data_IF_484568633852
#
_entry.id   IF_484568633852
#
_cell.length_a   1.000
_cell.length_b   1.000
_cell.length_c   1.000
_cell.angle_alpha   90.00
_cell.angle_beta   90.00
_cell.angle_gamma   90.00
#
_symmetry.space_group_name_H-M   'P 1'
#
loop_
_entity.id
_entity.type
_entity.pdbx_description
1 polymer ?
#
# COMPACT_ATOMS: atom_id res chain seq x y z
N UNK A 1 -29.39 -14.16 61.86
CA UNK A 1 -30.14 -14.54 60.86
C UNK A 1 -29.48 -13.75 59.62
N UNK A 2 -28.88 -13.62 58.79
CA UNK A 2 -28.06 -13.01 57.67
C UNK A 2 -28.59 -12.31 56.91
N UNK A 3 -29.72 -11.79 56.87
CA UNK A 3 -30.39 -11.15 55.49
C UNK A 3 -29.46 -10.14 54.55
N UNK A 4 -29.02 -9.31 55.55
CA UNK A 4 -28.52 -8.05 54.63
C UNK A 4 -27.22 -7.96 53.84
N UNK A 5 -26.98 -9.04 54.42
CA UNK A 5 -25.29 -9.60 53.23
C UNK A 5 -26.16 -10.46 52.14
N UNK A 6 -27.04 -10.77 51.59
CA UNK A 6 -27.43 -11.57 50.51
C UNK A 6 -27.62 -10.86 49.50
N UNK A 7 -28.34 -9.31 49.73
CA UNK A 7 -29.02 -8.42 48.72
C UNK A 7 -27.88 -7.76 48.26
N UNK A 8 -26.84 -7.30 48.87
CA UNK A 8 -24.91 -6.77 48.57
C UNK A 8 -24.38 -7.71 47.50
N UNK A 9 -24.36 -8.91 48.12
CA UNK A 9 -23.98 -10.03 47.77
C UNK A 9 -24.13 -10.48 46.21
N UNK A 10 -25.95 -10.80 46.03
CA UNK A 10 -26.49 -10.62 44.71
C UNK A 10 -26.37 -9.65 43.93
N UNK A 11 -26.02 -8.51 43.85
CA UNK A 11 -26.09 -7.10 43.40
C UNK A 11 -24.68 -7.34 42.91
N UNK A 12 -23.59 -7.76 43.30
CA UNK A 12 -21.91 -8.17 43.19
C UNK A 12 -22.16 -8.65 42.46
N UNK A 13 -22.69 -9.92 42.83
CA UNK A 13 -22.47 -10.76 41.81
C UNK A 13 -23.16 -10.49 40.31
N UNK A 14 -24.40 -9.98 40.27
CA UNK A 14 -24.60 -9.34 39.02
C UNK A 14 -23.92 -8.35 38.28
N UNK A 15 -23.25 -7.15 39.28
CA UNK A 15 -21.63 -6.62 38.48
C UNK A 15 -20.97 -7.23 38.24
N UNK A 16 -20.38 -8.45 38.51
CA UNK A 16 -19.40 -9.07 38.00
C UNK A 16 -19.90 -9.61 36.74
N UNK A 17 -21.10 -10.14 36.70
CA UNK A 17 -21.52 -11.00 34.98
C UNK A 17 -21.37 -9.84 34.34
N UNK A 18 -21.99 -8.85 34.50
CA UNK A 18 -22.13 -7.32 33.52
C UNK A 18 -21.24 -6.62 32.86
N UNK A 19 -19.97 -6.91 33.90
CA UNK A 19 -18.16 -6.40 33.62
C UNK A 19 -18.00 -7.53 32.52
N UNK A 20 -17.98 -8.71 33.10
CA UNK A 20 -17.48 -10.02 32.40
C UNK A 20 -18.45 -10.05 31.06
N UNK A 21 -19.50 -10.13 30.90
CA UNK A 21 -20.19 -10.08 29.37
C UNK A 21 -19.50 -8.70 28.61
N UNK A 22 -19.46 -6.96 29.61
CA UNK A 22 -19.16 -5.99 28.75
C UNK A 22 -17.78 -6.02 27.87
N UNK A 23 -16.68 -6.86 29.13
CA UNK A 23 -15.31 -6.72 28.72
C UNK A 23 -15.02 -8.18 27.54
N UNK A 24 -16.21 -9.42 27.45
CA UNK A 24 -15.99 -10.68 26.58
C UNK A 24 -16.31 -9.67 25.19
N UNK A 25 -17.49 -9.21 25.31
CA UNK A 25 -17.85 -8.64 24.01
C UNK A 25 -16.86 -7.35 23.55
N UNK A 26 -16.25 -6.91 24.38
CA UNK A 26 -14.85 -5.97 24.20
C UNK A 26 -14.08 -6.70 23.58
N UNK A 27 -13.52 -7.80 23.96
CA UNK A 27 -12.70 -8.60 23.32
C UNK A 27 -13.01 -9.28 21.91
N UNK A 28 -14.07 -9.26 21.96
CA UNK A 28 -14.62 -10.43 20.37
C UNK A 28 -14.13 -9.02 19.36
N UNK A 29 -14.90 -7.53 19.85
CA UNK A 29 -14.68 -6.64 19.12
C UNK A 29 -13.65 -6.54 18.63
N UNK A 30 -12.57 -6.48 19.51
CA UNK A 30 -11.03 -5.83 19.49
C UNK A 30 -10.61 -6.93 18.13
N UNK A 31 -10.69 -8.65 18.30
CA UNK A 31 -10.36 -9.02 17.86
C UNK A 31 -10.60 -9.17 16.41
N UNK A 32 -12.08 -8.76 16.18
CA UNK A 32 -12.44 -8.35 14.99
C UNK A 32 -11.44 -7.38 14.42
N UNK A 33 -11.59 -6.34 14.66
CA UNK A 33 -11.04 -5.13 14.42
C UNK A 33 -9.54 -5.28 14.12
N UNK A 34 -9.03 -6.47 14.58
CA UNK A 34 -7.74 -6.73 14.23
C UNK A 34 -7.39 -7.95 13.35
N UNK A 35 -8.73 -8.54 13.38
CA UNK A 35 -8.59 -9.41 11.95
C UNK A 35 -8.71 -9.02 10.86
N UNK A 36 -9.59 -7.73 10.70
CA UNK A 36 -10.20 -7.22 9.59
C UNK A 36 -9.09 -6.47 9.19
N UNK A 37 -7.88 -5.69 10.21
CA UNK A 37 -7.12 -4.89 9.45
C UNK A 37 -5.88 -5.89 8.94
N UNK A 38 -5.86 -6.67 9.25
CA UNK A 38 -4.45 -7.94 8.87
C UNK A 38 -5.18 -8.37 7.35
N UNK A 39 -6.51 -8.58 7.70
CA UNK A 39 -7.10 -8.98 5.89
C UNK A 39 -7.15 -7.93 4.76
N UNK A 40 -7.72 -6.18 5.50
CA UNK A 40 -7.22 -5.14 4.22
C UNK A 40 -5.96 -4.79 4.46
N UNK A 41 -4.85 -5.52 5.10
CA UNK A 41 -3.59 -5.30 4.54
C UNK A 41 -2.87 -6.32 3.60
N UNK A 42 -3.24 -7.62 3.71
CA UNK A 42 -3.68 -8.93 2.37
C UNK A 42 -4.12 -8.01 1.31
N UNK A 43 -5.26 -7.68 1.27
CA UNK A 43 -6.08 -7.34 0.25
C UNK A 43 -5.55 -5.97 -0.58
N UNK A 44 -4.98 -5.20 0.22
CA UNK A 44 -4.46 -3.94 -0.02
C UNK A 44 -2.71 -4.54 -1.24
N UNK A 45 -2.48 -5.22 -0.27
CA UNK A 45 -1.08 -5.91 -1.07
C UNK A 45 -1.50 -6.32 -2.42
N UNK A 46 -2.11 -7.30 -2.51
CA UNK A 46 -2.37 -8.03 -3.52
C UNK A 46 -3.04 -6.87 -4.59
N UNK A 47 -3.67 -5.77 -4.68
CA UNK A 47 -4.41 -4.67 -5.28
C UNK A 47 -2.90 -3.80 -5.64
N UNK A 48 -2.32 -3.82 -5.02
CA UNK A 48 -1.21 -3.09 -5.32
C UNK A 48 -0.10 -3.35 -5.91
N UNK A 49 0.17 -4.86 -6.13
CA UNK A 49 0.92 -5.84 -6.85
C UNK A 49 0.06 -6.39 -8.39
N UNK A 50 -1.20 -6.33 -7.91
CA UNK A 50 -1.89 -6.48 -9.23
C UNK A 50 -1.67 -5.43 -10.39
N UNK A 51 -2.12 -4.23 -9.78
CA UNK A 51 -2.11 -2.64 -10.17
C UNK A 51 -0.74 -2.91 -10.77
N UNK A 52 0.26 -2.49 -9.91
CA UNK A 52 2.25 -3.20 -10.68
C UNK A 52 2.19 -3.45 -11.91
N UNK A 53 1.46 -5.12 -11.47
CA UNK A 53 1.75 -6.13 -12.85
C UNK A 53 0.95 -5.54 -14.06
N UNK A 54 -0.07 -5.07 -13.76
CA UNK A 54 -0.99 -4.53 -14.95
C UNK A 54 -0.47 -3.68 -15.67
N UNK A 55 0.13 -2.35 -14.86
CA UNK A 55 0.82 -1.18 -15.03
C UNK A 55 2.39 -1.72 -15.77
N UNK A 56 3.11 -2.87 -16.02
CA UNK A 56 4.22 -2.86 -16.48
C UNK A 56 3.94 -3.86 -17.19
N UNK A 57 2.89 -4.69 -17.54
CA UNK A 57 2.46 -5.63 -18.65
C UNK A 57 1.75 -4.89 -19.79
N UNK A 58 1.30 -3.43 -19.58
CA UNK A 58 0.66 -2.73 -20.33
C UNK A 58 1.68 -1.94 -21.72
N UNK A 59 2.66 -1.64 -20.24
CA UNK A 59 3.99 -1.36 -21.04
C UNK A 59 4.93 -1.76 -21.48
N UNK A 60 4.72 -2.94 -21.56
CA UNK A 60 5.26 -4.26 -22.17
C UNK A 60 4.72 -4.32 -23.62
N UNK A 61 3.49 -4.48 -23.48
CA UNK A 61 2.78 -4.15 -24.68
C UNK A 61 2.59 -3.25 -25.45
N UNK A 62 3.05 -2.42 -25.22
CA UNK A 62 2.94 -0.55 -25.95
C UNK A 62 4.26 -0.53 -26.12
N UNK A 63 5.50 -1.37 -25.45
CA UNK A 63 6.67 -1.07 -26.29
C UNK A 63 7.19 -1.97 -27.17
N UNK A 64 6.00 -3.39 -27.39
CA UNK A 64 6.07 -4.34 -28.32
C UNK A 64 5.29 -3.86 -29.68
N UNK A 65 4.34 -2.81 -29.12
CA UNK A 65 3.62 -2.08 -30.63
C UNK A 65 4.54 -0.52 -30.54
N UNK A 66 5.36 -0.39 -30.09
CA UNK A 66 6.28 1.08 -30.66
C UNK A 66 7.38 0.24 -31.20
N UNK A 67 7.92 -0.41 -30.41
CA UNK A 67 9.01 -1.52 -31.65
C UNK A 67 8.92 -1.80 -32.98
N UNK A 68 7.50 -2.43 -32.96
CA UNK A 68 6.78 -2.51 -34.01
C UNK A 68 7.07 -1.72 -35.02
N UNK A 69 5.99 -0.24 -34.75
CA UNK A 69 5.97 0.52 -35.73
C UNK A 69 7.06 1.46 -36.41
N UNK A 70 8.43 1.52 -35.35
CA UNK A 70 9.60 2.17 -35.42
C UNK A 70 10.42 1.46 -36.14
N UNK A 71 10.34 -0.09 -35.78
CA UNK A 71 11.59 -1.08 -36.42
C UNK A 71 11.25 -2.37 -36.94
N UNK A 72 9.68 -2.61 -37.55
CA UNK A 72 9.07 -3.61 -37.69
C UNK A 72 9.43 -4.59 -39.18
N UNK A 73 10.17 -3.25 -40.31
CA UNK A 73 10.59 -3.26 -41.36
C UNK A 73 11.82 -3.50 -41.68
N UNK A 74 12.59 -3.76 -42.69
CA UNK A 74 13.79 -4.05 -43.40
C UNK A 74 14.09 -2.51 -43.34
N UNK A 75 13.53 -1.49 -44.03
CA UNK A 75 13.98 -0.26 -44.02
C UNK A 75 13.87 0.40 -43.18
N UNK A 76 12.84 -0.14 -42.31
CA UNK A 76 13.29 1.22 -40.66
C UNK A 76 14.17 0.85 -40.20
N UNK A 77 15.10 -0.35 -40.00
CA UNK A 77 16.15 -0.59 -39.24
C UNK A 77 17.18 -0.37 -39.89
N UNK A 78 17.47 -0.22 -41.51
CA UNK A 78 18.01 0.12 -42.46
C UNK A 78 18.31 1.63 -41.96
N UNK A 79 17.25 2.33 -42.09
CA UNK A 79 17.31 4.18 -41.80
C UNK A 79 17.63 4.12 -39.95
N UNK A 80 17.32 3.54 -39.32
CA UNK A 80 17.94 3.54 -37.92
C UNK A 80 19.52 3.26 -38.09
N UNK A 81 20.00 2.46 -38.63
CA UNK A 81 21.49 2.08 -39.12
C UNK A 81 22.20 3.77 -39.64
N UNK A 82 21.71 4.13 -40.76
CA UNK A 82 21.54 5.54 -41.49
C UNK A 82 22.03 6.53 -40.20
N UNK A 83 21.24 6.58 -39.51
CA UNK A 83 21.17 7.78 -38.38
C UNK A 83 22.00 7.55 -37.08
N UNK A 84 22.73 5.68 -37.13
CA UNK A 84 23.82 5.61 -36.41
C UNK A 84 25.16 5.87 -36.85
N UNK A 85 25.27 5.61 -38.61
CA UNK A 85 26.47 5.73 -39.46
C UNK A 85 26.59 7.20 -40.07
N UNK A 86 25.40 7.54 -40.41
CA UNK A 86 26.06 8.56 -40.89
C UNK A 86 25.81 10.31 -40.52
N UNK A 87 26.85 10.58 -41.00
CA UNK A 87 27.07 12.59 -40.46
C UNK A 87 25.27 13.17 -40.26
N UNK A 88 25.02 13.85 -39.44
CA UNK A 88 24.02 14.79 -39.44
C UNK A 88 23.49 15.41 -40.48
N UNK A 89 24.23 15.73 -41.54
CA UNK A 89 23.95 16.26 -42.86
C UNK A 89 23.59 15.35 -43.63
N UNK A 90 24.25 14.36 -43.64
CA UNK A 90 24.11 13.09 -45.01
C UNK A 90 22.77 12.28 -44.47
N UNK A 91 23.02 12.03 -43.36
CA UNK A 91 21.52 11.41 -42.93
C UNK A 91 20.19 12.31 -42.97
N UNK A 92 20.24 13.28 -43.10
CA UNK A 92 18.66 14.20 -43.45
C UNK A 92 18.81 14.10 -45.05
N UNK A 93 20.20 14.39 -45.95
CA UNK A 93 19.83 14.66 -47.22
C UNK A 93 19.00 13.27 -47.78
N UNK A 94 19.79 11.92 -47.14
CA UNK A 94 19.43 10.38 -47.35
C UNK A 94 17.62 10.71 -47.11
N UNK A 95 17.08 10.81 -46.09
CA UNK A 95 15.83 10.93 -45.31
C UNK A 95 14.58 11.64 -45.98
N UNK A 96 15.62 12.72 -46.79
CA UNK A 96 14.96 14.09 -47.69
C UNK A 96 14.43 13.24 -49.14
N UNK A 97 15.37 12.44 -49.63
CA UNK A 97 15.25 11.61 -51.31
C UNK A 97 14.61 10.38 -50.83
N UNK A 98 14.17 10.17 -49.67
CA UNK A 98 12.90 9.02 -49.68
C UNK A 98 11.72 8.95 -50.64
N UNK A 99 11.41 8.52 -51.94
CA UNK A 99 10.70 8.37 -52.84
C UNK A 99 9.35 7.73 -52.83
N UNK A 100 9.22 7.10 -51.18
CA UNK A 100 8.16 6.46 -50.81
C UNK A 100 6.87 6.97 -50.09
N UNK A 101 7.13 7.92 -49.92
CA UNK A 101 6.30 9.44 -49.18
C UNK A 101 6.28 8.61 -47.96
N UNK A 102 7.31 7.57 -47.03
CA UNK A 102 7.04 7.51 -45.81
C UNK A 102 7.83 8.52 -45.21
N UNK A 103 7.44 9.28 -43.74
CA UNK A 103 8.63 10.07 -43.23
C UNK A 103 9.79 9.19 -42.56
N UNK A 104 10.72 8.95 -43.46
CA UNK A 104 11.84 8.33 -42.62
C UNK A 104 12.69 9.12 -41.37
N UNK A 105 12.58 10.42 -41.29
CA UNK A 105 13.24 11.07 -40.44
C UNK A 105 13.48 10.74 -39.21
N UNK A 106 14.51 9.56 -38.66
CA UNK A 106 14.39 9.34 -37.34
C UNK A 106 14.12 10.09 -35.91
N UNK A 107 14.77 10.81 -35.79
CA UNK A 107 14.33 12.36 -34.95
C UNK A 107 13.00 12.49 -34.69
N UNK A 108 11.95 12.46 -35.64
CA UNK A 108 10.86 12.13 -36.30
C UNK A 108 9.98 11.47 -35.59
N UNK A 109 10.32 10.22 -36.34
CA UNK A 109 9.43 9.20 -36.02
C UNK A 109 9.52 9.21 -34.38
N UNK A 110 10.33 9.17 -33.80
CA UNK A 110 10.33 9.28 -32.19
C UNK A 110 9.23 10.30 -31.67
N UNK A 111 9.76 11.81 -32.18
CA UNK A 111 9.11 12.48 -31.47
C UNK A 111 7.25 12.20 -31.64
N UNK A 112 7.15 11.84 -32.83
CA UNK A 112 5.56 11.31 -32.79
C UNK A 112 5.44 10.57 -32.35
N UNK A 113 6.24 9.21 -31.22
CA UNK A 113 5.53 8.39 -30.66
C UNK A 113 5.49 9.43 -28.78
N UNK A 114 6.14 9.87 -28.59
CA UNK A 114 5.81 10.78 -27.25
C UNK A 114 4.92 11.45 -27.60
N UNK A 115 4.17 11.81 -28.78
CA UNK A 115 2.97 12.98 -28.89
C UNK A 115 1.76 11.96 -29.07
N UNK A 116 2.17 10.74 -29.39
CA UNK A 116 0.61 9.80 -29.82
C UNK A 116 0.75 8.80 -28.77
N UNK A 117 1.56 8.46 -27.80
CA UNK A 117 1.75 7.73 -26.34
C UNK A 117 2.04 8.54 -25.20
N UNK A 118 1.24 8.18 -24.46
CA UNK A 118 1.44 8.47 -22.83
C UNK A 118 2.14 7.76 -22.32
N UNK A 119 2.81 8.38 -21.15
CA UNK A 119 3.60 7.43 -19.89
C UNK A 119 5.06 7.03 -20.59
N UNK A 120 5.58 7.90 -21.52
CA UNK A 120 6.91 7.42 -21.67
C UNK A 120 7.76 8.49 -20.91
N UNK A 121 9.02 8.53 -19.81
CA UNK A 121 9.97 9.02 -19.70
C UNK A 121 10.88 8.96 -20.55
N UNK A 122 11.86 8.12 -21.86
CA UNK A 122 12.08 8.14 -22.40
C UNK A 122 12.23 6.98 -23.24
N UNK A 123 13.41 7.00 -24.53
CA UNK A 123 13.22 5.59 -24.90
C UNK A 123 14.83 5.48 -25.60
N UNK A 124 15.24 4.52 -24.97
CA UNK A 124 16.80 3.94 -25.32
C UNK A 124 16.87 3.27 -26.52
N UNK A 125 18.08 2.96 -27.35
CA UNK A 125 18.21 2.05 -28.25
C UNK A 125 19.97 2.00 -28.36
N UNK A 126 20.11 0.61 -28.35
CA UNK A 126 21.59 0.20 -28.56
C UNK A 126 21.75 -0.60 -29.61
N UNK A 127 22.64 -0.47 -30.89
CA UNK A 127 22.73 -1.30 -32.06
C UNK A 127 24.18 -1.86 -31.22
N UNK A 128 24.49 -3.34 -31.77
CA UNK A 128 25.39 -3.93 -31.19
C UNK A 128 26.93 -3.83 -31.83
N UNK A 129 26.65 -2.86 -32.99
CA UNK A 129 27.79 -2.78 -33.58
C UNK A 129 28.43 -1.46 -33.67
N UNK A 130 27.45 -0.58 -32.54
CA UNK A 130 27.87 0.71 -32.37
C UNK A 130 28.31 1.22 -30.86
N UNK A 131 29.30 1.80 -30.84
CA UNK A 131 29.67 1.99 -29.28
C UNK A 131 28.39 3.16 -28.48
N UNK A 132 27.85 3.88 -29.60
CA UNK A 132 26.93 5.13 -29.00
C UNK A 132 25.52 4.52 -28.80
N UNK A 133 24.49 5.32 -27.86
CA UNK A 133 23.48 4.53 -27.80
C UNK A 133 22.55 6.11 -28.22
N UNK A 134 21.38 5.82 -28.76
CA UNK A 134 20.11 6.88 -29.17
C UNK A 134 19.76 7.12 -27.74
N UNK A 135 19.05 7.63 -27.36
CA UNK A 135 18.49 8.11 -26.05
C UNK A 135 17.67 9.62 -26.18
N UNK A 136 16.22 9.51 -26.06
CA UNK A 136 15.47 9.91 -26.04
C UNK A 136 14.22 10.75 -24.93
N UNK A 137 14.16 11.81 -24.49
CA UNK A 137 12.95 11.60 -23.20
C UNK A 137 11.97 12.89 -23.53
N UNK A 138 10.85 13.14 -22.56
CA UNK A 138 10.45 14.38 -22.88
C UNK A 138 10.64 15.87 -22.82
N UNK A 139 11.58 16.14 -22.67
CA UNK A 139 11.88 17.36 -22.85
C UNK A 139 12.82 17.43 -24.28
N UNK A 140 13.80 16.87 -24.55
CA UNK A 140 14.59 16.32 -26.02
C UNK A 140 13.49 14.80 -26.51
N UNK A 141 12.01 15.32 -26.98
CA UNK A 141 11.88 13.99 -27.88
C UNK A 141 12.34 13.76 -29.16
N UNK A 142 13.09 14.48 -29.85
CA UNK A 142 13.75 14.23 -30.76
C UNK A 142 14.95 12.99 -29.98
N UNK A 143 15.50 13.16 -29.18
CA UNK A 143 16.84 12.84 -29.17
C UNK A 143 18.18 12.76 -29.23
N UNK A 144 19.12 12.31 -29.27
CA UNK A 144 20.31 12.21 -29.78
C UNK A 144 21.00 11.31 -29.14
N UNK A 145 22.46 11.01 -30.19
CA UNK A 145 23.53 9.65 -29.95
C UNK A 145 24.59 10.30 -28.74
N UNK A 146 24.66 9.35 -28.13
CA UNK A 146 25.23 9.59 -26.84
C UNK A 146 26.11 7.83 -26.37
N UNK A 147 27.41 8.48 -25.80
CA UNK A 147 28.06 7.10 -25.10
C UNK A 147 27.88 7.32 -23.72
N UNK A 148 27.46 8.03 -22.64
CA UNK A 148 26.92 7.85 -21.50
C UNK A 148 25.35 8.66 -21.54
N UNK A 149 24.72 7.28 -20.60
CA UNK A 149 22.94 7.40 -20.10
C UNK A 149 23.48 8.70 -18.79
N UNK A 150 22.56 9.44 -18.87
CA UNK A 150 22.24 10.08 -17.23
C UNK A 150 22.22 8.95 -16.22
N UNK A 151 22.60 8.74 -15.31
CA UNK A 151 22.12 7.99 -14.36
C UNK A 151 21.05 8.92 -13.75
N UNK A 152 20.03 8.09 -14.10
CA UNK A 152 18.42 7.82 -13.59
C UNK A 152 18.51 6.62 -12.35
N UNK A 153 18.69 6.83 -10.80
CA UNK A 153 18.60 5.91 -10.06
C UNK A 153 16.63 5.69 -9.76
N UNK A 154 16.13 4.30 -9.92
CA UNK A 154 14.54 4.04 -9.82
C UNK A 154 13.89 4.89 -11.06
N UNK A 155 14.29 3.29 -12.24
CA UNK A 155 13.39 3.59 -13.10
C UNK A 155 13.01 2.54 -13.45
N UNK A 156 11.51 2.07 -14.07
CA UNK A 156 11.55 0.73 -14.58
C UNK A 156 11.47 0.58 -16.21
N UNK A 157 12.84 0.02 -16.95
CA UNK A 157 12.95 0.05 -18.00
C UNK A 157 12.61 -1.33 -18.29
N UNK A 158 11.81 -1.22 -19.56
CA UNK A 158 11.21 -2.50 -20.27
C UNK A 158 12.41 -2.49 -21.58
N UNK A 159 12.94 -3.89 -21.75
CA UNK A 159 13.38 -4.21 -22.40
C UNK A 159 12.98 -5.20 -23.46
N UNK A 160 13.25 -4.97 -25.32
CA UNK A 160 12.83 -5.70 -26.35
C UNK A 160 14.16 -5.77 -27.41
N UNK A 161 14.81 -6.96 -27.51
CA UNK A 161 15.45 -7.03 -28.90
C UNK A 161 15.13 -6.52 -30.09
N UNK A 162 15.90 -6.09 -30.29
CA UNK A 162 15.47 -5.93 -32.30
C UNK A 162 15.97 -6.47 -33.41
N UNK A 163 14.91 -7.33 -33.54
CA UNK A 163 15.19 -8.60 -34.65
C UNK A 163 14.68 -8.06 -35.76
N UNK A 164 16.54 -8.38 -36.64
CA UNK A 164 15.68 -8.36 -38.20
C UNK A 164 15.40 -9.00 -38.62
N UNK A 165 13.74 -8.40 -39.67
CA UNK A 165 12.98 -9.58 -40.12
C UNK A 165 13.22 -10.71 -41.02
N UNK A 166 14.60 -10.13 -41.76
CA UNK A 166 15.41 -11.17 -42.98
C UNK A 166 15.69 -12.08 -42.34
N UNK A 167 16.51 -11.98 -41.65
CA UNK A 167 17.67 -13.30 -40.72
C UNK A 167 17.16 -12.99 -39.10
N UNK A 168 16.60 -13.18 -38.81
CA UNK A 168 16.21 -13.03 -37.52
C UNK A 168 17.37 -13.04 -36.32
N UNK A 169 18.41 -11.64 -36.35
CA UNK A 169 19.68 -11.73 -36.09
C UNK A 169 18.96 -10.70 -34.55
N UNK A 170 19.28 -10.92 -33.46
CA UNK A 170 19.41 -9.68 -32.50
C UNK A 170 20.23 -8.65 -33.07
N UNK A 171 20.23 -7.41 -33.38
CA UNK A 171 20.54 -6.10 -33.64
C UNK A 171 21.64 -5.16 -33.01
N UNK A 172 20.29 -5.25 -32.03
CA UNK A 172 20.67 -4.32 -30.87
C UNK A 172 19.15 -4.56 -29.91
N UNK A 173 19.12 -3.63 -28.89
CA UNK A 173 18.33 -3.01 -27.53
C UNK A 173 17.18 -1.95 -27.63
N UNK A 174 15.97 -2.44 -27.86
CA UNK A 174 15.10 -1.04 -27.84
C UNK A 174 14.74 -1.36 -26.11
N UNK A 175 14.81 0.42 -25.34
CA UNK A 175 14.29 0.21 -24.23
C UNK A 175 13.32 1.22 -24.11
N UNK A 176 12.22 0.79 -23.80
CA UNK A 176 11.28 2.03 -23.27
C UNK A 176 11.07 2.17 -21.39
N UNK A 177 11.23 3.38 -21.45
CA UNK A 177 11.51 3.96 -19.98
C UNK A 177 10.40 4.50 -19.08
N UNK A 178 9.53 3.85 -18.64
CA UNK A 178 8.10 4.27 -18.13
C UNK A 178 8.25 5.85 -17.16
N UNK A 179 6.76 6.22 -17.50
CA UNK A 179 6.82 7.66 -16.29
C UNK A 179 6.82 7.48 -15.03
N UNK A 180 7.38 7.81 -13.91
CA UNK A 180 7.23 7.50 -12.87
C UNK A 180 6.33 8.23 -12.29
N UNK A 181 5.74 9.59 -13.39
CA UNK A 181 4.46 10.18 -12.70
C UNK A 181 3.59 9.26 -12.81
N UNK A 182 3.17 8.62 -13.88
CA UNK A 182 1.93 7.48 -13.82
C UNK A 182 2.16 6.68 -12.93
N UNK A 183 3.45 6.07 -12.53
CA UNK A 183 3.23 5.22 -11.52
C UNK A 183 2.92 5.23 -10.20
N UNK A 184 3.39 6.47 -9.63
CA UNK A 184 3.26 7.45 -8.32
C UNK A 184 1.60 8.35 -8.33
N UNK A 185 0.62 8.54 -9.41
CA UNK A 185 -0.26 9.12 -9.48
C UNK A 185 -1.01 8.23 -9.46
N UNK A 186 -0.93 6.94 -10.10
CA UNK A 186 -1.79 5.97 -9.86
C UNK A 186 -1.90 5.22 -8.71
N UNK A 187 -0.59 5.01 -7.89
CA UNK A 187 -0.15 4.31 -6.73
C UNK A 187 -1.16 4.98 -5.50
N UNK A 188 -1.26 6.53 -5.81
CA UNK A 188 -1.60 7.57 -4.67
C UNK A 188 -3.10 7.36 -5.17
N UNK A 189 -3.68 7.45 -6.21
CA UNK A 189 -5.09 6.52 -6.17
C UNK A 189 -5.58 5.87 -5.46
N UNK A 190 -4.85 4.85 -5.63
CA UNK A 190 -5.27 3.47 -5.22
C UNK A 190 -5.52 3.55 -3.63
N UNK A 191 -6.68 3.06 -3.25
CA UNK A 191 -6.93 3.64 -1.40
C UNK A 191 -5.66 2.33 -0.88
N UNK A 192 -4.90 2.55 0.06
CA UNK A 192 -4.02 1.26 0.91
C UNK A 192 -2.87 1.85 0.92
N UNK A 193 -2.00 2.62 -0.54
CA UNK A 193 -1.25 2.45 -0.72
C UNK A 193 0.21 3.45 0.50
N UNK A 194 -0.74 4.25 0.86
CA UNK A 194 0.52 5.29 1.96
C UNK A 194 0.96 4.27 3.07
N UNK A 195 0.61 2.92 3.17
CA UNK A 195 2.18 2.00 4.28
C UNK A 195 2.39 1.07 3.53
N UNK A 196 2.73 0.81 1.98
CA UNK A 196 3.10 -0.10 1.70
C UNK A 196 4.57 0.48 0.89
N UNK A 197 5.44 -0.49 0.97
CA UNK A 197 6.57 -0.62 -0.59
C UNK A 197 6.26 -1.21 -1.34
N UNK A 198 6.70 -0.78 -2.51
CA UNK A 198 6.88 -1.10 -4.23
C UNK A 198 7.89 -1.36 -4.57
N UNK A 199 8.20 -2.99 -4.62
CA UNK A 199 9.99 -2.99 -5.15
C UNK A 199 9.36 -3.69 -6.47
N UNK A 200 10.27 -3.43 -7.36
CA UNK A 200 10.64 -3.87 -9.10
C UNK A 200 11.54 -4.59 -9.08
N UNK A 201 11.62 -5.47 -9.38
CA UNK A 201 13.27 -6.63 -9.66
C UNK A 201 13.21 -6.92 -10.98
N UNK A 202 14.38 -6.93 -11.55
CA UNK A 202 14.71 -7.81 -12.71
C UNK A 202 14.27 -9.22 -12.46
N UNK A 203 14.83 -10.04 -13.20
CA UNK A 203 14.85 -12.10 -13.30
C UNK A 203 16.29 -11.99 -12.95
N UNK A 204 17.25 -11.50 -12.74
CA UNK A 204 18.69 -11.40 -12.04
C UNK A 204 18.26 -11.08 -10.92
N UNK A 205 17.34 -10.54 -10.14
CA UNK A 205 17.14 -10.08 -8.77
C UNK A 205 17.81 -8.78 -8.28
N UNK A 206 17.89 -7.94 -9.64
CA UNK A 206 18.01 -6.59 -9.55
C UNK A 206 17.54 -5.86 -9.19
N UNK A 207 17.58 -4.74 -8.32
CA UNK A 207 16.36 -3.77 -8.36
C UNK A 207 16.52 -2.44 -9.32
N UNK A 208 15.27 -2.82 -9.35
CA UNK A 208 14.93 -1.85 -11.04
C UNK A 208 14.07 -0.54 -10.35
N UNK A 209 13.37 -0.64 -9.62
CA UNK A 209 12.62 0.50 -8.83
C UNK A 209 12.44 0.00 -7.19
N UNK A 210 11.45 1.39 -6.86
CA UNK A 210 11.59 1.26 -5.61
C UNK A 210 10.59 2.88 -5.27
N UNK A 211 9.15 2.25 -4.52
CA UNK A 211 8.44 3.39 -4.01
C UNK A 211 8.03 2.56 -2.66
N UNK A 212 7.98 3.91 -1.76
CA UNK A 212 7.87 3.94 -0.42
C UNK A 212 6.71 5.11 0.13
N UNK A 213 5.48 4.69 0.41
CA UNK A 213 4.05 5.44 0.76
C UNK A 213 4.77 6.23 1.92
N UNK A 214 4.06 7.59 2.18
CA UNK A 214 3.93 8.71 2.77
C UNK A 214 4.46 8.32 4.38
N UNK A 215 3.15 6.82 4.73
CA UNK A 215 3.64 6.82 6.33
C UNK A 215 4.63 5.86 6.65
N UNK A 216 4.98 5.07 5.50
CA UNK A 216 6.15 3.92 5.76
C UNK A 216 7.83 4.63 5.62
N UNK A 217 7.75 5.91 5.31
CA UNK A 217 8.89 6.89 4.79
C UNK A 217 9.64 7.16 6.16
N UNK A 218 8.87 6.82 7.45
CA UNK A 218 9.18 7.30 8.66
C UNK A 218 10.50 5.85 8.81
N UNK A 219 10.16 5.08 8.50
CA UNK A 219 11.05 3.65 8.57
C UNK A 219 12.06 3.32 7.79
N UNK A 220 12.46 4.63 6.67
CA UNK A 220 12.82 4.13 5.95
C UNK A 220 14.44 4.95 6.42
N UNK A 221 14.80 3.50 7.52
CA UNK A 221 16.17 3.36 8.19
C UNK A 221 16.89 2.97 6.57
N UNK A 222 18.06 3.06 6.40
CA UNK A 222 19.05 2.05 5.69
C UNK A 222 18.97 1.27 5.90
N UNK A 223 18.39 -0.27 6.38
CA UNK A 223 18.48 -0.94 6.31
C UNK A 223 18.48 -1.69 5.10
N UNK A 224 19.77 -0.92 4.47
CA UNK A 224 20.26 -2.14 3.09
C UNK A 224 18.91 -3.20 2.47
N UNK A 225 18.60 -2.44 1.36
CA UNK A 225 17.90 -3.04 0.50
C UNK A 225 18.45 -4.58 -0.26
N UNK A 226 20.01 -4.54 0.02
CA UNK A 226 20.69 -6.00 0.22
C UNK A 226 20.44 -6.98 1.19
N UNK A 227 19.31 -6.86 1.50
CA UNK A 227 18.98 -7.51 2.63
C UNK A 227 17.83 -8.65 2.10
N UNK A 228 17.27 -7.70 1.18
CA UNK A 228 15.63 -8.32 0.69
C UNK A 228 16.27 -8.93 -0.80
N UNK A 229 17.69 -9.00 -1.23
CA UNK A 229 18.39 -9.75 -2.50
C UNK A 229 18.75 -10.68 -2.29
N UNK A 230 18.66 -11.56 -1.10
CA UNK A 230 18.46 -13.14 -0.59
C UNK A 230 16.59 -13.23 -0.08
N UNK A 231 16.14 -13.61 -1.11
CA UNK A 231 15.03 -14.28 -0.75
C UNK A 231 15.08 -15.61 -0.17
N UNK A 232 15.32 -15.30 1.49
CA UNK A 232 15.50 -16.09 2.36
C UNK A 232 13.80 -15.48 2.77
N UNK A 233 12.62 -16.26 2.62
CA UNK A 233 11.30 -15.86 2.93
C UNK A 233 11.33 -16.49 4.34
N UNK A 234 12.07 -16.54 5.34
CA UNK A 234 11.91 -17.37 6.50
C UNK A 234 12.16 -15.30 7.69
N UNK A 235 12.66 -14.50 6.87
CA UNK A 235 13.00 -13.04 7.75
C UNK A 235 12.14 -11.88 7.67
N UNK A 236 11.58 -12.00 6.26
CA UNK A 236 10.92 -11.22 5.69
C UNK A 236 8.97 -11.24 6.21
N UNK A 237 8.54 -12.29 6.23
CA UNK A 237 7.34 -12.86 6.87
C UNK A 237 7.28 -12.35 8.23
N UNK A 238 8.38 -12.32 8.88
CA UNK A 238 8.20 -11.65 10.41
C UNK A 238 7.74 -10.37 10.70
N UNK A 239 8.04 -9.28 10.25
CA UNK A 239 8.26 -7.99 10.16
C UNK A 239 6.77 -7.70 9.59
N UNK A 240 6.65 -7.98 8.37
CA UNK A 240 5.89 -7.37 7.07
C UNK A 240 4.69 -8.36 6.55
N UNK A 241 4.16 -7.78 6.01
CA UNK A 241 3.09 -8.26 5.17
C UNK A 241 3.46 -8.16 3.77
N UNK A 242 4.00 -9.59 2.96
CA UNK A 242 4.46 -9.84 1.56
C UNK A 242 3.65 -9.86 1.19
N UNK A 243 3.89 -9.71 -0.43
CA UNK A 243 2.78 -10.21 -1.98
C UNK A 243 3.97 -9.97 -2.76
N UNK A 244 3.97 -11.10 -3.70
CA UNK A 244 4.95 -11.33 -4.41
C UNK A 244 4.04 -11.99 -5.92
N UNK A 245 4.24 -11.28 -7.36
CA UNK A 245 3.65 -11.33 -7.90
C UNK A 245 5.02 -10.90 -9.27
N UNK A 246 4.66 -11.70 -10.34
CA UNK A 246 5.16 -11.74 -11.77
C UNK A 246 4.84 -11.08 -12.96
N UNK A 247 5.55 -10.35 -13.71
CA UNK A 247 5.17 -10.01 -15.33
C UNK A 247 5.44 -10.66 -15.85
N UNK A 248 4.75 -10.76 -17.17
CA UNK A 248 4.76 -11.30 -18.95
C UNK A 248 5.87 -11.67 -18.96
N UNK A 249 7.30 -10.76 -18.79
CA UNK A 249 8.78 -10.38 -19.46
C UNK A 249 9.49 -11.32 -18.11
N UNK A 250 9.07 -11.69 -16.88
CA UNK A 250 9.68 -11.98 -15.99
C UNK A 250 9.96 -11.04 -14.68
N UNK A 251 9.71 -9.91 -14.29
CA UNK A 251 10.00 -8.67 -13.59
C UNK A 251 9.18 -8.90 -12.51
N UNK A 252 10.15 -9.49 -11.41
CA UNK A 252 9.02 -9.49 -9.88
C UNK A 252 9.13 -8.41 -9.37
N UNK A 253 7.99 -8.48 -9.07
CA UNK A 253 7.30 -7.58 -8.09
C UNK A 253 6.68 -7.68 -6.77
N UNK A 254 7.46 -6.74 -5.53
CA UNK A 254 7.15 -6.94 -4.11
C UNK A 254 6.08 -6.05 -3.44
N UNK A 255 5.42 -6.33 -2.78
CA UNK A 255 4.67 -5.28 -1.79
C UNK A 255 4.44 -5.98 -0.58
N UNK A 256 5.17 -5.01 0.44
CA UNK A 256 5.73 -4.65 1.41
C UNK A 256 4.78 -3.96 2.05
N UNK A 257 3.67 -4.19 3.53
CA UNK A 257 3.34 -3.67 4.70
C UNK A 257 3.41 -3.93 5.40
N UNK A 258 4.35 -3.09 6.29
CA UNK A 258 4.87 -3.26 7.99
C UNK A 258 3.69 -3.38 8.82
N UNK A 259 3.81 -4.95 9.30
CA UNK A 259 2.83 -5.15 10.59
C UNK A 259 2.68 -4.43 11.78
N UNK A 260 4.01 -3.49 12.29
CA UNK A 260 3.65 -2.77 13.32
C UNK A 260 2.83 -1.66 12.65
N UNK A 261 2.57 -1.00 11.24
CA UNK A 261 1.49 0.09 11.17
C UNK A 261 0.27 -0.68 11.02
N UNK A 262 0.01 -1.52 10.35
CA UNK A 262 -1.44 -2.65 10.96
C UNK A 262 -1.50 -2.54 12.40
N UNK A 263 -0.72 -3.01 13.07
CA UNK A 263 -1.81 -3.03 14.17
C UNK A 263 -1.48 -1.71 14.77
N UNK A 264 -0.96 -1.21 14.75
CA UNK A 264 -1.27 0.44 15.58
C UNK A 264 -2.14 1.11 15.00
N UNK A 265 -2.42 1.21 13.86
CA UNK A 265 -4.15 1.49 13.22
C UNK A 265 -4.96 0.78 13.82
N UNK A 266 -5.11 -0.44 13.66
CA UNK A 266 -6.05 -1.49 14.54
C UNK A 266 -6.48 -0.72 15.76
N UNK A 267 -5.01 -0.64 16.94
CA UNK A 267 -5.01 -0.22 18.07
C UNK A 267 -5.72 1.03 18.10
N UNK A 268 -5.41 2.40 17.11
CA UNK A 268 -5.98 3.25 16.99
C UNK A 268 -7.56 3.43 16.61
N UNK A 269 -8.17 2.10 16.16
CA UNK A 269 -9.36 2.10 15.68
C UNK A 269 -10.27 2.00 16.86
N UNK A 270 -9.57 0.99 17.54
CA UNK A 270 -9.76 0.10 19.03
C UNK A 270 -9.65 0.60 20.14
N UNK A 271 -9.43 1.80 20.08
CA UNK A 271 -9.05 2.76 21.52
C UNK A 271 -10.09 3.17 21.79
N UNK A 272 -10.93 3.90 20.79
CA UNK A 272 -11.78 4.90 20.99
C UNK A 272 -12.99 3.90 21.71
N UNK A 273 -12.96 2.75 21.25
CA UNK A 273 -14.14 1.54 21.80
C UNK A 273 -14.07 1.34 23.52
N UNK A 274 -12.49 0.74 23.36
CA UNK A 274 -11.56 0.78 24.59
C UNK A 274 -11.78 1.33 25.65
N UNK A 275 -11.86 2.66 25.33
CA UNK A 275 -12.16 4.09 26.27
C UNK A 275 -14.00 4.14 26.51
N UNK A 276 -14.45 3.95 25.91
CA UNK A 276 -16.17 3.61 25.60
C UNK A 276 -16.82 2.81 26.61
N UNK A 277 -16.08 1.68 26.53
CA UNK A 277 -16.64 0.24 27.20
C UNK A 277 -15.92 0.77 28.59
N UNK A 278 -14.93 0.92 28.94
CA UNK A 278 -14.08 1.10 30.31
C UNK A 278 -14.95 2.28 31.44
N UNK A 279 -15.46 3.39 30.22
CA UNK A 279 -16.70 4.66 31.12
C UNK A 279 -17.86 3.89 30.94
N UNK A 280 -18.35 2.93 30.61
CA UNK A 280 -19.52 2.49 30.70
C UNK A 280 -19.57 1.32 31.88
N UNK A 281 -17.97 0.47 31.94
CA UNK A 281 -18.12 -0.12 33.32
C UNK A 281 -17.81 0.58 34.49
N UNK A 282 -17.00 1.84 34.42
CA UNK A 282 -16.66 2.89 36.00
C UNK A 282 -18.19 3.72 35.98
N UNK A 283 -19.24 4.01 35.04
CA UNK A 283 -20.24 4.11 35.85
C UNK A 283 -21.49 3.26 35.86
N UNK A 284 -21.53 2.42 35.45
CA UNK A 284 -22.08 0.74 35.90
C UNK A 284 -21.62 0.74 37.75
N UNK A 285 -20.04 0.86 37.81
CA UNK A 285 -19.60 0.77 39.46
C UNK A 285 -19.98 1.84 40.03
N UNK A 286 -20.42 2.72 39.61
CA UNK A 286 -20.20 4.40 40.37
C UNK A 286 -21.74 3.98 40.74
N UNK A 287 -22.81 3.82 39.35
CA UNK A 287 -24.65 3.94 40.45
C UNK A 287 -24.66 2.57 41.25
N UNK A 288 -23.91 1.63 41.07
CA UNK A 288 -23.99 0.46 41.85
C UNK A 288 -23.51 1.24 43.35
N UNK A 289 -22.26 1.88 43.36
CA UNK A 289 -22.00 2.51 44.60
C UNK A 289 -22.85 3.32 45.22
N UNK A 290 -23.47 4.09 44.40
CA UNK A 290 -24.48 5.51 44.92
C UNK A 290 -25.90 4.97 45.39
N UNK A 291 -26.32 3.55 44.97
CA UNK A 291 -27.77 3.41 45.04
C UNK A 291 -28.11 2.24 46.53
N UNK A 292 -26.20 1.58 46.40
CA UNK A 292 -26.37 0.92 47.61
C UNK A 292 -26.06 1.05 48.94
N UNK A 293 -24.87 2.83 48.76
CA UNK A 293 -24.60 2.80 49.88
C UNK A 293 -26.29 4.14 50.47
N UNK A 294 -27.49 3.77 49.90
CA UNK A 294 -28.39 4.90 50.14
C UNK A 294 -29.36 3.62 50.52
N UNK A 295 -29.69 2.14 49.88
CA UNK A 295 -29.89 1.17 50.39
C UNK A 295 -29.70 0.36 51.81
N UNK A 296 -28.63 0.39 51.88
CA UNK A 296 -28.05 -0.62 53.07
C UNK A 296 -28.25 0.60 54.30
N UNK A 297 -28.51 1.66 54.24
CA UNK A 297 -28.90 2.85 55.21
C UNK A 297 -30.84 2.22 55.72
N UNK A 298 -31.26 2.00 54.49
CA UNK A 298 -32.76 2.10 54.14
C UNK A 298 -33.16 0.94 55.14
N UNK A 299 -32.62 -0.15 54.59
CA UNK A 299 -32.81 -1.45 55.54
C UNK A 299 -32.39 -1.77 56.74
N UNK A 300 -31.72 -1.42 57.08
CA UNK A 300 -30.82 -0.67 58.40
C UNK A 300 -32.27 -0.15 59.42
N UNK A 301 -32.61 0.95 58.80
CA UNK A 301 -33.57 1.95 59.53
C UNK A 301 -35.00 1.36 59.82
N UNK A 302 -35.19 0.33 58.53
CA UNK A 302 -36.66 -0.51 59.27
C UNK A 302 -36.22 -1.57 59.95
N UNK A 303 -35.22 -1.95 59.67
CA UNK A 303 -35.01 -2.87 61.04
C UNK A 303 -34.72 -2.73 62.26
N UNK A 304 -33.93 -1.20 62.48
CA UNK A 304 -34.39 -0.68 63.88
C UNK A 304 -35.68 -0.43 64.43
N UNK A 305 -36.13 0.02 63.58
CA UNK A 305 -37.76 0.21 63.75
C UNK A 305 -38.49 -0.76 63.91
N UNK A 306 -38.13 -2.00 62.93
CA UNK A 306 -39.04 -3.24 63.52
C UNK A 306 -38.42 -3.86 64.92
N UNK A 307 -37.58 -3.98 65.51
CA UNK A 307 -37.01 -3.58 66.60
C UNK A 307 -37.76 -3.52 68.11
N UNK A 308 -37.30 -2.04 67.66
CA UNK A 308 -37.84 -0.82 68.39
C UNK A 308 -39.84 -1.20 68.89
N UNK A 309 -40.62 -1.79 67.62
CA UNK A 309 -41.79 -2.03 67.83
C UNK A 309 -41.68 -3.59 68.60
N UNK A 310 -41.07 -4.72 68.97
CA UNK A 310 -40.98 -5.84 69.28
C UNK A 310 -40.31 -5.79 70.33
N UNK A 311 -40.05 -4.46 71.24
CA UNK A 311 -39.87 -4.54 72.73
C UNK A 311 -40.59 -2.97 73.57
N UNK A 312 -41.94 -3.15 73.17
CA UNK A 312 -43.03 -2.92 73.92
C UNK A 312 -42.82 -1.08 73.82
N UNK A 313 -42.45 -0.63 73.27
CA UNK A 313 -42.92 1.49 73.61
C UNK A 313 -44.01 1.23 72.25
N UNK A 314 -44.91 1.48 72.57
CA UNK A 314 -46.19 2.09 71.79
C UNK A 314 -46.34 3.65 71.81
N UNK A 315 -45.43 4.47 71.95
CA UNK A 315 -46.23 5.74 71.63
C UNK A 315 -44.32 6.19 71.38
N UNK A 316 -44.29 5.89 69.90
CA UNK A 316 -43.61 7.01 68.95
C UNK A 316 -44.14 6.95 67.89
N UNK A 317 -45.25 8.20 67.50
CA UNK A 317 -45.99 8.38 66.45
C UNK A 317 -44.90 8.60 65.37
N UNK A 318 -45.43 8.32 63.78
CA UNK A 318 -44.34 8.43 62.74
C UNK A 318 -44.58 9.73 62.51
N UNK A 319 -43.19 10.31 62.26
CA UNK A 319 -43.30 12.22 62.24
C UNK A 319 -43.30 12.26 60.55
N UNK A 320 -43.96 11.70 60.01
CA UNK A 320 -44.11 12.39 58.65
C UNK A 320 -42.99 13.49 57.95
N UNK A 321 -42.44 14.31 58.76
CA UNK A 321 -41.26 15.58 57.98
C UNK A 321 -40.72 14.70 57.72
N UNK A 322 -39.90 13.80 57.51
CA UNK A 322 -38.78 13.56 56.99
C UNK A 322 -38.82 12.74 55.52
N UNK A 323 -40.02 12.47 55.17
CA UNK A 323 -40.41 12.08 53.59
C UNK A 323 -40.18 13.09 52.51
N UNK A 324 -38.80 13.48 52.53
CA UNK A 324 -38.60 14.16 51.08
C UNK A 324 -38.74 13.23 50.42
N UNK A 325 -39.48 14.16 48.89
CA UNK A 325 -39.61 13.59 48.01
C UNK A 325 -38.35 13.36 46.99
#
# INVERSE_FOLDING_TARGET
MNKPRLISSLLRLYAIVMITIITLFTMVVGYTVLRKAMTDAHNENAQAAKFMTETINHAEQQTEVILSDLLGDAQKIENLYAYFSLDPSQYLEKSLKNNTGEQLYWPQMIKQVYYQQLGIAGIRISLNEFDELFYSNQTKKAGDKRKKLPKHANQIEVNRPIIHPDNIKSTGTFTMIIDDAIIKKNIEETNGTEKQQILVYTDSNQLMYQYSGEKNSGNSDNKSVTDYVSLNEKMTEKADYVTETESRSGLKIVVLTPKSLVYQQAFQDFFWLLIGSLLIDGVLLLVLFRTFGSYGRQVEDIKVTMNKVTESQLEIRIDEASKKK
#
